data_IF_748290744233
#
_entry.id   IF_748290744233
#
_cell.length_a   1.000
_cell.length_b   1.000
_cell.length_c   1.000
_cell.angle_alpha   90.00
_cell.angle_beta   90.00
_cell.angle_gamma   90.00
#
_symmetry.space_group_name_H-M   'P 1'
#
loop_
_entity.id
_entity.type
_entity.pdbx_description
1 polymer ?
#
# COMPACT_ATOMS: atom_id res chain seq x y z
N UNK A 1 -4.30 -2.91 31.30
CA UNK A 1 -3.00 -2.05 30.85
C UNK A 1 -2.36 -2.29 29.82
N UNK A 2 -2.10 -1.27 28.84
CA UNK A 2 -1.98 -1.80 27.35
C UNK A 2 -0.25 -1.40 27.43
N UNK A 3 0.11 -1.71 26.69
CA UNK A 3 1.66 -1.64 26.12
C UNK A 3 1.52 -0.70 25.06
N UNK A 4 2.45 0.83 25.13
CA UNK A 4 2.96 1.49 24.30
C UNK A 4 4.04 1.30 23.67
N UNK A 5 4.39 1.70 22.68
CA UNK A 5 5.91 0.93 22.12
C UNK A 5 5.84 2.56 21.03
N UNK A 6 7.16 3.63 21.04
CA UNK A 6 7.52 4.27 20.27
C UNK A 6 8.51 4.33 19.61
N UNK A 7 8.63 4.53 18.03
CA UNK A 7 9.54 4.24 17.62
C UNK A 7 10.46 5.77 16.64
N UNK A 8 11.52 6.07 16.68
CA UNK A 8 11.96 7.42 16.09
C UNK A 8 13.12 6.74 15.04
N UNK A 9 12.82 7.16 13.86
CA UNK A 9 13.86 6.98 12.82
C UNK A 9 14.35 8.20 12.20
N UNK A 10 15.80 8.74 11.92
CA UNK A 10 16.24 9.82 11.94
C UNK A 10 16.99 9.08 10.73
N UNK A 11 16.83 9.59 9.68
CA UNK A 11 18.04 9.85 7.99
C UNK A 11 18.73 11.13 7.75
N UNK A 12 19.34 10.54 7.20
CA UNK A 12 19.88 11.58 6.12
C UNK A 12 19.83 11.35 4.32
N UNK A 13 19.55 12.01 3.86
CA UNK A 13 19.19 12.39 2.28
C UNK A 13 20.28 13.36 1.44
N UNK A 14 20.29 13.38 0.88
CA UNK A 14 20.85 14.20 -0.87
C UNK A 14 19.76 15.22 -0.77
N UNK A 15 19.77 16.51 -1.03
CA UNK A 15 18.36 17.34 -0.46
C UNK A 15 17.41 17.24 -2.41
N UNK A 16 19.32 16.55 -3.47
CA UNK A 16 18.21 17.25 -4.68
C UNK A 16 17.51 15.38 -5.27
N UNK A 17 17.71 14.36 -3.83
CA UNK A 17 16.93 13.03 -3.67
C UNK A 17 15.44 12.93 -2.84
N UNK A 18 15.50 14.11 -2.28
CA UNK A 18 14.50 14.19 -1.49
C UNK A 18 12.93 14.51 -2.33
N UNK A 19 12.20 13.87 -1.94
CA UNK A 19 10.75 13.40 -2.39
C UNK A 19 9.63 13.80 -1.33
N UNK A 20 9.20 15.09 -1.67
CA UNK A 20 7.48 15.25 -1.17
C UNK A 20 6.86 14.74 -1.26
N UNK A 21 5.42 14.88 -0.24
CA UNK A 21 4.00 14.16 -0.16
C UNK A 21 3.65 15.78 -1.41
N UNK A 22 4.13 16.31 -1.63
CA UNK A 22 3.62 17.88 -2.61
C UNK A 22 4.53 17.71 -3.72
N UNK A 23 3.90 17.97 -5.01
CA UNK A 23 4.94 18.33 -6.21
C UNK A 23 4.27 18.19 -7.04
N UNK A 24 3.07 16.71 -7.20
CA UNK A 24 2.29 15.97 -7.93
C UNK A 24 1.81 17.49 -9.18
N UNK A 25 1.70 17.39 -10.15
CA UNK A 25 1.28 18.31 -11.04
C UNK A 25 -0.10 17.79 -12.03
N UNK A 26 -1.14 18.41 -12.52
CA UNK A 26 -2.02 18.20 -13.61
C UNK A 26 -1.19 17.21 -15.26
N UNK A 27 -1.44 16.04 -14.79
CA UNK A 27 -1.11 15.25 -16.48
C UNK A 27 0.28 14.19 -15.90
N UNK A 28 0.46 14.33 -14.20
CA UNK A 28 1.05 13.44 -14.11
C UNK A 28 0.33 11.46 -13.74
N UNK A 29 1.37 10.80 -13.50
CA UNK A 29 0.64 9.32 -13.60
C UNK A 29 1.03 9.11 -12.56
N UNK A 30 -0.29 8.59 -11.89
CA UNK A 30 -0.21 8.16 -9.98
C UNK A 30 0.29 6.50 -10.40
N UNK A 31 1.19 6.03 -9.85
CA UNK A 31 1.80 5.04 -9.50
C UNK A 31 1.80 4.10 -7.92
N UNK A 32 1.80 3.10 -7.88
CA UNK A 32 1.70 2.06 -6.69
C UNK A 32 2.56 0.93 -7.27
N UNK A 33 3.37 0.96 -5.61
CA UNK A 33 3.82 -0.47 -5.66
C UNK A 33 3.16 -1.50 -5.30
N UNK A 34 3.71 -2.83 -5.17
CA UNK A 34 2.99 -3.93 -4.77
C UNK A 34 1.60 -4.05 -5.08
N UNK A 35 0.81 -4.96 -4.34
CA UNK A 35 -0.84 -4.49 -4.09
C UNK A 35 -1.41 -4.35 -2.97
N UNK A 36 -2.54 -4.15 -3.11
CA UNK A 36 -3.05 -3.39 -1.94
C UNK A 36 -4.35 -4.36 -1.12
N UNK A 37 -4.38 -4.01 -0.26
CA UNK A 37 -6.12 -4.45 0.60
C UNK A 37 -5.78 -5.54 1.26
N UNK A 38 -4.08 -6.21 1.38
CA UNK A 38 -4.04 -7.31 1.49
C UNK A 38 -3.88 -7.28 3.00
N UNK A 39 -3.61 -6.58 3.44
CA UNK A 39 -3.04 -6.16 4.78
C UNK A 39 -4.61 -6.06 5.99
N UNK A 40 -5.26 -5.33 5.46
CA UNK A 40 -6.84 -5.19 5.96
C UNK A 40 -7.64 -6.84 6.24
N UNK A 41 -7.59 -7.05 5.36
CA UNK A 41 -7.82 -9.02 5.21
C UNK A 41 -7.50 -9.40 5.81
N UNK A 42 -5.85 -9.46 5.85
CA UNK A 42 -5.45 -10.23 7.12
C UNK A 42 -5.53 -9.98 8.58
N UNK A 43 -6.01 -8.89 8.77
CA UNK A 43 -6.66 -8.58 9.95
C UNK A 43 -7.81 -8.74 10.42
N UNK A 44 -8.80 -8.93 9.38
CA UNK A 44 -10.08 -9.26 9.24
C UNK A 44 -9.92 -11.60 9.44
N UNK A 45 -8.97 -11.87 9.13
CA UNK A 45 -8.86 -13.31 9.65
C UNK A 45 -8.20 -13.48 10.85
N UNK A 46 -7.35 -12.57 11.31
CA UNK A 46 -7.30 -12.68 12.53
C UNK A 46 -7.54 -12.22 13.84
N UNK A 47 -8.64 -11.25 13.51
CA UNK A 47 -9.79 -11.06 14.90
C UNK A 47 -10.98 -11.99 14.50
N UNK A 48 -11.31 -12.95 13.18
CA UNK A 48 -12.22 -13.98 13.55
C UNK A 48 -11.67 -15.11 13.81
N UNK A 49 -10.37 -15.33 13.63
CA UNK A 49 -9.68 -16.42 15.00
C UNK A 49 -9.57 -16.47 15.92
N UNK A 50 -9.30 -15.32 16.28
CA UNK A 50 -9.26 -14.57 17.55
C UNK A 50 -10.75 -14.99 18.78
N UNK A 51 -11.97 -14.46 17.58
CA UNK A 51 -12.92 -14.87 18.24
C UNK A 51 -13.57 -16.25 18.48
N UNK A 52 -13.25 -16.98 17.36
CA UNK A 52 -13.18 -18.47 17.94
C UNK A 52 -12.79 -19.05 18.78
N UNK A 53 -11.73 -18.81 18.89
CA UNK A 53 -10.72 -19.04 19.85
C UNK A 53 -11.25 -18.73 21.32
N UNK A 54 -11.56 -17.39 21.34
CA UNK A 54 -11.75 -16.94 22.55
C UNK A 54 -13.53 -17.73 22.79
N UNK A 55 -14.12 -18.05 22.38
CA UNK A 55 -15.55 -18.76 22.16
C UNK A 55 -15.00 -20.49 22.49
N UNK A 56 -13.93 -20.45 22.14
CA UNK A 56 -13.62 -21.68 22.03
C UNK A 56 -11.97 -22.06 22.54
N UNK A 57 -11.58 -22.52 23.45
CA UNK A 57 -10.06 -22.42 23.37
C UNK A 57 -9.02 -23.13 23.43
N UNK A 58 -10.04 -24.68 23.31
CA UNK A 58 -9.04 -25.79 22.95
C UNK A 58 -9.29 -25.93 20.88
N UNK A 59 -9.87 -25.16 20.52
CA UNK A 59 -9.80 -25.13 18.59
C UNK A 59 -8.42 -24.11 18.85
N UNK A 60 -7.73 -24.35 17.53
CA UNK A 60 -6.29 -24.17 17.36
C UNK A 60 -6.76 -22.82 16.14
N UNK A 61 -6.59 -21.57 16.32
CA UNK A 61 -6.80 -21.01 15.14
C UNK A 61 -5.46 -21.68 14.03
N UNK A 62 -6.35 -21.65 12.45
CA UNK A 62 -6.73 -22.17 11.11
C UNK A 62 -5.82 -20.93 10.36
N UNK A 63 -4.57 -20.85 9.89
CA UNK A 63 -4.41 -20.07 8.97
C UNK A 63 -4.00 -20.75 7.78
N UNK A 64 -4.57 -22.06 7.18
CA UNK A 64 -3.82 -22.51 6.32
C UNK A 64 -4.87 -21.62 5.12
N UNK A 65 -4.27 -21.73 4.09
CA UNK A 65 -4.27 -21.41 2.32
C UNK A 65 -4.62 -19.55 2.48
N UNK A 66 -4.24 -18.88 3.82
CA UNK A 66 -4.05 -17.29 4.31
C UNK A 66 -2.78 -16.73 4.34
N UNK A 67 -1.72 -17.51 4.13
CA UNK A 67 -0.55 -16.81 4.24
C UNK A 67 -0.19 -15.81 3.92
N UNK A 68 -0.58 -15.33 2.74
CA UNK A 68 -0.48 -14.15 1.88
C UNK A 68 -1.13 -13.16 3.28
N UNK A 69 -2.48 -13.28 3.27
CA UNK A 69 -3.11 -11.87 3.80
C UNK A 69 -2.43 -11.53 5.02
N UNK A 70 -2.49 -12.72 5.73
CA UNK A 70 -1.59 -12.61 7.55
C UNK A 70 -0.33 -12.16 7.09
N UNK A 71 0.67 -12.22 6.45
CA UNK A 71 1.65 -12.18 5.81
C UNK A 71 2.06 -10.83 5.88
N UNK A 72 0.73 -10.32 5.13
CA UNK A 72 1.01 -8.87 4.57
C UNK A 72 0.78 -7.81 5.93
N UNK A 73 -0.41 -8.12 7.05
CA UNK A 73 -0.77 -7.77 8.80
C UNK A 73 0.14 -7.48 9.28
N UNK A 74 0.87 -9.16 9.81
CA UNK A 74 1.69 -9.16 10.64
C UNK A 74 3.23 -8.45 10.61
N UNK A 75 3.84 -8.74 8.84
CA UNK A 75 4.50 -8.53 8.76
C UNK A 75 4.61 -7.63 7.54
N UNK A 76 4.78 -6.33 7.75
CA UNK A 76 4.92 -5.39 6.74
C UNK A 76 6.52 -5.02 6.41
N UNK A 77 6.55 -4.92 4.99
CA UNK A 77 7.68 -4.44 4.36
C UNK A 77 7.89 -2.95 4.23
N UNK A 78 9.16 -2.75 4.14
CA UNK A 78 9.33 -1.52 3.82
C UNK A 78 9.94 -1.24 2.71
N UNK A 79 9.68 -0.44 1.19
CA UNK A 79 9.61 -0.87 0.04
C UNK A 79 10.92 -0.08 -0.24
N UNK A 80 12.03 -0.67 0.21
CA UNK A 80 13.31 -0.16 0.31
C UNK A 80 14.38 -0.25 -1.21
N UNK A 81 13.46 -1.63 -1.66
CA UNK A 81 14.03 -2.42 -2.74
C UNK A 81 13.87 -0.92 -4.19
N UNK A 82 12.41 -0.70 -3.98
CA UNK A 82 12.30 0.05 -5.36
C UNK A 82 12.91 1.77 -4.81
N UNK A 83 13.46 2.09 -3.62
CA UNK A 83 13.97 3.52 -3.63
C UNK A 83 15.28 3.30 -4.38
N UNK A 84 15.82 1.93 -3.94
CA UNK A 84 17.24 1.62 -4.81
C UNK A 84 16.42 1.45 -6.13
N UNK A 85 15.97 0.57 -6.58
CA UNK A 85 15.70 0.63 -8.11
C UNK A 85 15.14 2.23 -8.98
N UNK A 86 14.19 3.20 -8.21
CA UNK A 86 14.28 4.48 -8.35
C UNK A 86 15.79 5.12 -8.67
N UNK A 87 16.80 5.09 -7.93
CA UNK A 87 18.31 5.80 -8.23
C UNK A 87 19.10 4.72 -9.43
N UNK A 88 18.76 3.68 -9.34
CA UNK A 88 19.56 2.87 -10.60
C UNK A 88 19.12 3.62 -11.31
N UNK A 89 17.81 3.70 -12.01
CA UNK A 89 16.93 4.22 -13.40
C UNK A 89 17.27 5.55 -13.58
N UNK A 90 17.56 6.24 -12.41
CA UNK A 90 17.55 8.19 -12.45
C UNK A 90 16.66 8.64 -12.84
N UNK A 91 15.29 7.54 -11.70
CA UNK A 91 13.34 8.46 -11.45
C UNK A 91 13.88 9.20 -10.09
N UNK A 92 12.93 10.31 -10.25
CA UNK A 92 12.22 10.77 -9.12
C UNK A 92 11.30 11.39 -9.25
N UNK A 93 10.27 10.71 -8.42
CA UNK A 93 8.69 10.60 -8.68
C UNK A 93 8.64 12.28 -8.19
N UNK A 94 7.40 12.92 -8.69
CA UNK A 94 6.71 14.30 -8.22
C UNK A 94 6.58 14.62 -7.23
N UNK A 95 5.94 13.34 -6.08
CA UNK A 95 5.29 13.48 -5.11
C UNK A 95 5.40 11.54 -4.43
N UNK A 96 5.51 11.55 -3.39
CA UNK A 96 5.70 10.01 -2.83
C UNK A 96 4.71 10.00 -1.88
N UNK A 97 4.39 9.40 -1.02
CA UNK A 97 3.97 8.51 0.55
C UNK A 97 3.68 6.96 0.58
N UNK A 98 3.58 6.69 1.56
CA UNK A 98 3.45 5.45 1.91
C UNK A 98 1.82 5.26 1.90
N UNK A 99 1.46 3.75 1.40
CA UNK A 99 -0.02 4.01 1.28
C UNK A 99 -0.10 2.92 3.35
N UNK A 100 -0.81 4.06 4.43
CA UNK A 100 -1.31 3.24 5.89
C UNK A 100 -2.28 3.33 6.12
N UNK A 101 -3.42 4.32 5.48
CA UNK A 101 -4.57 4.62 5.47
C UNK A 101 -5.49 4.45 4.45
N UNK A 102 -4.80 3.53 3.99
CA UNK A 102 -5.47 3.18 2.34
C UNK A 102 -5.79 4.29 1.28
N UNK A 103 -5.64 3.25 0.21
CA UNK A 103 -5.33 4.44 -1.45
C UNK A 103 -5.80 5.31 -1.64
N UNK A 104 -7.09 5.49 -1.02
CA UNK A 104 -8.21 6.56 -0.90
C UNK A 104 -7.73 7.82 -0.22
N UNK A 105 -7.12 7.27 0.91
CA UNK A 105 -6.81 8.48 1.86
C UNK A 105 -5.57 9.52 1.22
N UNK A 106 -4.72 8.56 0.79
CA UNK A 106 -3.27 8.92 0.50
C UNK A 106 -2.97 9.84 -0.45
N UNK A 107 -3.70 9.02 -1.50
CA UNK A 107 -4.26 10.12 -2.70
C UNK A 107 -5.00 11.47 -2.37
N UNK A 108 -5.94 11.74 -1.38
CA UNK A 108 -6.58 12.95 -0.63
C UNK A 108 -5.12 13.57 -0.02
N UNK A 109 -4.52 12.96 0.59
CA UNK A 109 -3.01 13.84 1.04
C UNK A 109 -2.39 14.54 -0.05
N UNK A 110 -1.49 13.75 -1.05
CA UNK A 110 -1.62 14.47 -2.47
C UNK A 110 -1.85 14.92 -3.18
N UNK A 111 -3.14 14.91 -3.44
CA UNK A 111 -3.88 16.19 -4.23
C UNK A 111 -4.26 17.61 -3.09
N UNK A 112 -4.33 17.54 -1.64
CA UNK A 112 -4.31 18.55 -0.65
C UNK A 112 -2.99 19.11 -1.15
N UNK A 113 -1.41 18.63 -0.77
CA UNK A 113 -0.77 19.15 -0.76
C UNK A 113 -0.15 19.53 -2.00
N UNK A 114 -0.88 19.19 -3.45
CA UNK A 114 -0.08 19.44 -4.22
C UNK A 114 -1.07 20.29 -5.05
N UNK A 115 -2.15 20.66 -4.09
CA UNK A 115 -3.49 21.77 -4.95
C UNK A 115 -3.98 21.09 -6.50
N UNK A 116 -4.14 19.87 -6.62
CA UNK A 116 -4.78 19.24 -7.77
C UNK A 116 -5.59 17.91 -7.23
N UNK A 117 -6.35 17.17 -8.45
CA UNK A 117 -7.32 16.59 -8.57
C UNK A 117 -6.61 15.55 -8.61
N UNK A 118 -7.48 14.24 -8.32
CA UNK A 118 -7.09 12.93 -9.11
C UNK A 118 -8.05 12.43 -9.62
N UNK A 119 -7.65 11.11 -10.51
CA UNK A 119 -8.74 10.23 -11.18
C UNK A 119 -8.20 8.50 -11.07
N UNK A 120 -8.26 8.06 -10.75
CA UNK A 120 -8.51 6.59 -10.67
C UNK A 120 -8.89 5.80 -11.14
N UNK A 121 -8.64 4.89 -11.85
CA UNK A 121 -9.54 3.48 -12.84
C UNK A 121 -9.52 2.50 -11.95
N UNK A 122 -10.81 1.70 -11.43
CA UNK A 122 -10.81 0.99 -10.87
C UNK A 122 -10.24 -0.23 -11.40
N UNK A 123 -9.87 -0.33 -12.58
CA UNK A 123 -9.25 -1.60 -13.14
C UNK A 123 -7.35 -1.20 -12.98
N UNK A 124 -7.64 -0.48 -12.22
CA UNK A 124 -5.67 -0.05 -12.29
C UNK A 124 -5.34 0.16 -10.24
N UNK A 125 -6.43 -0.46 -10.12
CA UNK A 125 -6.00 -0.67 -8.67
C UNK A 125 -5.29 -2.01 -8.44
N UNK A 126 -3.84 -2.40 -8.07
CA UNK A 126 -3.19 -3.41 -7.54
C UNK A 126 -4.05 -4.41 -6.71
N UNK A 127 -4.74 -5.49 -7.21
CA UNK A 127 -5.29 -6.23 -6.07
C UNK A 127 -5.11 -7.78 -5.80
N UNK A 128 -4.43 -8.44 -5.18
CA UNK A 128 -3.69 -9.69 -5.06
C UNK A 128 -4.79 -10.35 -5.75
N UNK A 129 -4.65 -11.63 -6.25
CA UNK A 129 -5.89 -12.68 -6.83
C UNK A 129 -6.23 -13.43 -5.31
N UNK A 130 -5.37 -13.79 -4.04
CA UNK A 130 -6.00 -14.70 -3.05
C UNK A 130 -6.64 -13.57 -2.85
N UNK A 131 -6.36 -12.17 -2.26
CA UNK A 131 -7.08 -11.13 -1.61
C UNK A 131 -8.63 -10.73 -1.80
N UNK A 132 -8.60 -10.96 -3.56
CA UNK A 132 -9.76 -10.98 -4.49
C UNK A 132 -10.83 -11.91 -3.70
N UNK A 133 -9.92 -13.24 -3.34
CA UNK A 133 -10.93 -14.55 -3.45
C UNK A 133 -11.36 -14.44 -2.14
N UNK A 134 -10.45 -13.95 -1.18
CA UNK A 134 -10.71 -13.57 0.56
C UNK A 134 -11.70 -12.62 0.68
N UNK A 135 -11.40 -11.39 0.14
CA UNK A 135 -12.82 -10.35 -0.05
C UNK A 135 -13.96 -10.98 -0.16
N UNK A 136 -14.18 -11.41 -1.15
CA UNK A 136 -15.89 -12.06 -1.39
C UNK A 136 -16.15 -13.25 -0.46
N UNK A 137 -14.99 -14.15 -0.12
CA UNK A 137 -15.64 -14.96 0.93
C UNK A 137 -15.99 -14.49 2.02
N UNK A 138 -15.42 -13.18 2.69
CA UNK A 138 -15.75 -12.26 3.66
C UNK A 138 -17.12 -11.16 3.03
N UNK A 139 -17.60 -11.79 1.86
CA UNK A 139 -18.48 -10.64 1.93
C UNK A 139 -18.27 -9.03 1.88
N UNK A 140 -17.09 -8.75 1.29
CA UNK A 140 -16.42 -7.35 1.06
C UNK A 140 -16.39 -7.00 -0.22
N UNK A 141 -16.13 -6.36 -0.64
CA UNK A 141 -15.72 -5.36 -2.16
C UNK A 141 -13.76 -5.13 -1.86
N UNK A 142 -13.21 -5.87 -2.99
CA UNK A 142 -11.72 -5.93 -2.91
C UNK A 142 -11.17 -4.61 -2.98
N UNK A 143 -12.06 -3.88 -4.13
CA UNK A 143 -11.12 -2.17 -4.66
C UNK A 143 -12.16 -1.53 -3.01
N UNK A 144 -13.01 -1.87 -2.78
CA UNK A 144 -12.88 -0.96 -0.98
C UNK A 144 -12.35 -1.49 0.23
N UNK A 145 -11.56 -2.57 0.12
CA UNK A 145 -10.17 -2.74 0.71
C UNK A 145 -9.15 -2.88 0.51
N UNK A 146 -8.66 -2.10 -0.59
CA UNK A 146 -7.85 -1.57 -0.89
C UNK A 146 -7.42 0.28 -0.80
N UNK A 147 -8.95 0.62 -0.97
CA UNK A 147 -8.93 2.04 -1.37
C UNK A 147 -8.65 2.60 0.17
N UNK A 148 -9.51 1.33 1.45
CA UNK A 148 -9.87 2.42 2.58
C UNK A 148 -9.10 1.19 3.87
N UNK A 149 -8.80 -0.12 3.40
CA UNK A 149 -8.37 -0.90 4.35
C UNK A 149 -6.86 -0.43 5.29
N UNK A 150 -6.29 0.06 4.35
CA UNK A 150 -4.50 0.76 4.86
C UNK A 150 -3.83 -0.30 5.11
N UNK A 151 -2.54 -0.34 5.97
CA UNK A 151 -1.17 -1.51 6.41
C UNK A 151 -0.33 -1.68 5.40
N UNK A 152 -0.95 -1.68 4.24
CA UNK A 152 -0.38 -2.16 3.38
C UNK A 152 1.72 -1.89 2.81
N UNK A 153 1.63 -0.40 3.31
CA UNK A 153 3.18 0.29 3.29
C UNK A 153 3.37 -0.04 2.25
N UNK A 154 3.05 0.33 0.88
CA UNK A 154 3.26 0.14 -0.29
C UNK A 154 3.65 1.88 -0.71
N UNK A 155 4.23 2.04 -1.59
CA UNK A 155 4.43 3.19 -1.57
C UNK A 155 3.19 3.80 -2.99
N UNK A 156 2.90 4.98 -2.60
CA UNK A 156 2.19 5.73 -3.50
C UNK A 156 2.80 7.28 -4.32
N UNK A 157 3.08 7.09 -5.32
CA UNK A 157 4.00 8.14 -5.70
C UNK A 157 3.85 8.61 -7.23
N UNK A 158 4.01 9.79 -7.83
CA UNK A 158 3.82 10.33 -9.05
C UNK A 158 4.75 10.40 -9.76
N UNK A 159 4.29 10.61 -11.19
CA UNK A 159 5.81 10.73 -12.36
C UNK A 159 5.02 11.34 -13.37
N UNK A 160 5.84 11.87 -14.01
CA UNK A 160 5.92 13.12 -15.32
C UNK A 160 5.73 11.94 -16.15
N UNK A 161 4.66 11.82 -17.28
CA UNK A 161 4.33 11.02 -18.83
C UNK A 161 5.79 10.71 -19.60
N UNK A 162 6.75 11.47 -19.61
CA UNK A 162 8.11 11.89 -20.13
C UNK A 162 8.80 10.23 -19.39
N UNK A 163 8.28 10.07 -17.87
CA UNK A 163 9.31 9.18 -16.97
C UNK A 163 8.24 7.44 -17.08
N UNK A 164 7.11 7.46 -17.79
CA UNK A 164 6.66 6.24 -17.67
C UNK A 164 7.48 5.06 -18.18
N UNK A 165 8.03 5.24 -19.44
CA UNK A 165 8.98 3.93 -19.96
C UNK A 165 10.19 3.96 -18.84
N UNK A 166 10.43 4.03 -18.06
CA UNK A 166 11.77 4.16 -16.39
C UNK A 166 10.89 3.06 -15.78
N UNK A 167 9.67 3.33 -15.93
CA UNK A 167 8.73 2.37 -14.83
C UNK A 167 7.95 1.36 -14.83
N UNK A 168 7.88 0.83 -16.25
CA UNK A 168 7.47 0.14 -17.09
C UNK A 168 7.59 -1.10 -17.00
N UNK A 169 9.16 -1.00 -17.14
CA UNK A 169 9.94 -2.90 -16.65
C UNK A 169 10.08 -2.94 -15.48
N UNK A 170 9.87 -2.15 -14.52
CA UNK A 170 9.67 -2.60 -12.91
C UNK A 170 9.05 -3.53 -12.49
N UNK A 171 9.23 -4.49 -11.78
CA UNK A 171 8.45 -5.37 -10.99
C UNK A 171 7.85 -4.65 -10.08
N UNK A 172 6.45 -5.07 -10.03
CA UNK A 172 5.60 -4.39 -8.73
C UNK A 172 5.26 -3.08 -9.17
N UNK A 173 5.22 -2.16 -10.11
CA UNK A 173 4.60 -1.47 -10.45
C UNK A 173 3.09 -1.37 -11.44
N UNK A 174 2.62 -0.23 -10.73
CA UNK A 174 1.31 -0.39 -11.37
C UNK A 174 0.90 1.18 -11.61
N UNK A 175 -0.19 1.45 -12.74
CA UNK A 175 -0.55 2.56 -13.38
C UNK A 175 -1.81 2.87 -12.94
N UNK A 176 -2.22 3.48 -11.68
CA UNK A 176 -3.67 3.59 -11.92
C UNK A 176 -4.53 4.81 -11.89
#
# INVERSE_FOLDING_TARGET
KGLTISITAIGQCEKDLLVYRNGAKPGDLICITGELGGAYLGLQILEREKQIWQDNPDVQPDFENQTYAVGRQLKPEARRDMIEEFRKIGLKPTAMIDVSDGLASEIFHICKQSNVGALIEESGVPINQEAQMLALKFKLDPVTCALNGGEDYELLFTIRPEDVEKVKYLPDIYIA
#
